data_IF_458934638744
#
_entry.id   IF_458934638744
#
_cell.length_a   1.000
_cell.length_b   1.000
_cell.length_c   1.000
_cell.angle_alpha   90.00
_cell.angle_beta   90.00
_cell.angle_gamma   90.00
#
_symmetry.space_group_name_H-M   'P 1'
#
loop_
_entity.id
_entity.type
_entity.pdbx_description
1 polymer ?
#
# COMPACT_ATOMS: atom_id res chain seq x y z
N UNK A 1 30.87 -92.58 33.46
CA UNK A 1 29.30 -92.38 33.70
C UNK A 1 29.15 -91.87 32.31
N UNK A 2 28.62 -92.15 31.29
CA UNK A 2 27.19 -93.24 30.63
C UNK A 2 26.68 -91.37 30.10
N UNK A 3 26.34 -91.57 28.61
CA UNK A 3 25.19 -91.18 27.94
C UNK A 3 24.50 -90.15 27.90
N UNK A 4 23.85 -89.58 26.71
CA UNK A 4 23.66 -89.68 25.09
C UNK A 4 22.44 -88.20 24.98
N UNK A 5 22.99 -88.56 23.56
CA UNK A 5 22.12 -88.07 22.35
C UNK A 5 20.94 -87.24 22.60
N UNK A 6 20.76 -86.29 21.87
CA UNK A 6 19.30 -85.48 21.96
C UNK A 6 19.14 -84.87 20.27
N UNK A 7 18.28 -84.86 19.91
CA UNK A 7 18.30 -84.22 18.00
C UNK A 7 16.68 -83.76 18.37
N UNK A 8 16.99 -82.88 17.57
CA UNK A 8 15.60 -82.01 16.45
C UNK A 8 15.19 -80.66 17.16
N UNK A 9 15.10 -79.59 16.55
CA UNK A 9 14.32 -79.38 14.89
C UNK A 9 13.78 -78.23 14.96
N UNK A 10 13.45 -77.74 13.39
CA UNK A 10 13.24 -76.85 13.22
C UNK A 10 12.35 -76.11 14.07
N UNK A 11 12.23 -74.83 14.19
CA UNK A 11 11.08 -73.18 13.55
C UNK A 11 11.94 -72.33 13.24
N UNK A 12 11.50 -71.42 12.20
CA UNK A 12 10.03 -70.92 11.50
C UNK A 12 9.80 -70.28 12.50
N UNK A 13 10.46 -68.95 12.11
CA UNK A 13 10.24 -67.98 13.04
C UNK A 13 10.45 -66.50 11.92
N UNK A 14 8.85 -66.25 11.16
CA UNK A 14 8.85 -65.21 10.47
C UNK A 14 7.86 -63.96 11.73
N UNK A 15 8.64 -63.02 12.06
CA UNK A 15 7.67 -61.76 12.39
C UNK A 15 8.63 -60.96 12.21
N UNK A 16 7.87 -60.35 11.44
CA UNK A 16 6.43 -60.03 11.49
C UNK A 16 5.80 -58.93 12.21
N UNK A 17 5.82 -57.48 11.76
CA UNK A 17 4.93 -56.44 11.99
C UNK A 17 4.91 -55.63 12.75
N UNK A 18 5.43 -55.88 13.96
CA UNK A 18 5.71 -54.65 15.36
C UNK A 18 6.14 -53.81 15.36
N UNK A 19 7.22 -53.67 15.16
CA UNK A 19 8.46 -52.42 14.67
C UNK A 19 8.75 -51.64 13.89
N UNK A 20 8.39 -52.04 12.58
CA UNK A 20 7.71 -51.12 11.53
C UNK A 20 6.77 -49.80 11.52
N UNK A 21 5.33 -50.73 12.38
CA UNK A 21 4.15 -50.15 12.42
C UNK A 21 4.35 -49.01 13.61
N UNK A 22 5.18 -49.17 14.61
CA UNK A 22 5.59 -48.16 15.47
C UNK A 22 6.22 -47.04 15.50
N UNK A 23 6.94 -47.05 14.25
CA UNK A 23 7.96 -46.68 13.66
C UNK A 23 7.61 -45.63 12.36
N UNK A 24 6.78 -46.12 11.55
CA UNK A 24 5.91 -45.63 10.85
C UNK A 24 4.60 -44.43 11.80
N UNK A 25 4.36 -44.82 12.76
CA UNK A 25 3.22 -43.84 13.42
C UNK A 25 3.93 -42.61 14.17
N UNK A 26 5.48 -42.98 14.39
CA UNK A 26 6.06 -42.35 14.90
C UNK A 26 6.37 -41.11 14.04
N UNK A 27 6.76 -41.44 12.42
CA UNK A 27 7.48 -40.86 11.31
C UNK A 27 5.98 -40.19 11.26
N UNK A 28 5.09 -40.53 11.07
CA UNK A 28 3.40 -39.94 10.61
C UNK A 28 3.45 -38.94 11.87
N UNK A 29 3.86 -38.91 13.03
CA UNK A 29 3.24 -38.27 14.15
C UNK A 29 4.47 -36.66 14.17
N UNK A 30 6.02 -36.81 13.89
CA UNK A 30 6.79 -36.08 13.36
C UNK A 30 6.48 -35.16 12.24
N UNK A 31 6.20 -36.12 11.29
CA UNK A 31 5.36 -34.85 9.99
C UNK A 31 4.33 -34.05 10.18
N UNK A 32 3.35 -34.77 11.07
CA UNK A 32 2.29 -33.66 11.61
C UNK A 32 2.85 -32.60 12.27
N UNK A 33 3.68 -33.02 13.37
CA UNK A 33 4.67 -31.45 14.14
C UNK A 33 5.19 -31.09 13.20
N UNK A 34 6.00 -31.14 12.32
CA UNK A 34 6.77 -30.07 11.71
C UNK A 34 5.84 -29.34 10.66
N UNK A 35 4.68 -30.35 9.90
CA UNK A 35 3.69 -29.51 9.55
C UNK A 35 3.16 -28.60 10.18
N UNK A 36 2.88 -28.46 11.44
CA UNK A 36 1.90 -27.36 12.16
C UNK A 36 3.38 -26.05 12.81
N UNK A 37 4.27 -26.20 13.57
CA UNK A 37 5.33 -25.98 12.98
C UNK A 37 5.62 -24.99 12.19
N UNK A 38 5.62 -25.12 10.86
CA UNK A 38 5.90 -24.63 9.51
C UNK A 38 4.35 -23.30 9.18
N UNK A 39 3.21 -24.11 9.71
CA UNK A 39 1.59 -23.15 9.39
C UNK A 39 2.13 -22.19 10.72
N UNK A 40 2.18 -22.39 12.01
CA UNK A 40 2.57 -21.56 12.80
C UNK A 40 3.62 -20.46 12.54
N UNK A 41 4.47 -21.05 11.99
CA UNK A 41 6.11 -19.96 11.46
C UNK A 41 5.62 -19.20 10.38
N UNK A 42 4.45 -19.22 9.07
CA UNK A 42 3.72 -18.64 8.17
C UNK A 42 2.79 -17.59 9.39
N UNK A 43 2.14 -17.97 9.96
CA UNK A 43 1.27 -17.34 10.97
C UNK A 43 2.24 -15.93 11.49
N UNK A 44 3.20 -16.58 12.15
CA UNK A 44 4.00 -15.37 13.02
C UNK A 44 4.39 -14.21 11.97
N UNK A 45 5.17 -15.23 10.78
CA UNK A 45 5.62 -13.91 9.50
C UNK A 45 4.41 -13.26 8.78
N UNK A 46 3.07 -13.94 8.94
CA UNK A 46 2.35 -12.81 8.55
C UNK A 46 1.41 -12.30 9.28
N UNK A 47 2.10 -12.23 10.73
CA UNK A 47 1.66 -11.11 11.74
C UNK A 47 1.75 -9.58 11.05
N UNK A 48 0.90 -9.51 10.70
CA UNK A 48 1.13 -7.56 10.04
C UNK A 48 1.04 -6.88 11.86
N UNK A 49 2.00 -6.30 11.75
CA UNK A 49 2.51 -5.46 12.65
C UNK A 49 1.18 -4.21 12.57
N UNK A 50 0.54 -4.35 13.76
CA UNK A 50 -0.64 -3.57 13.56
C UNK A 50 -0.32 -2.27 14.38
N UNK A 51 0.52 -0.99 13.62
CA UNK A 51 1.05 -0.35 14.71
C UNK A 51 0.09 0.99 14.37
N UNK A 52 -0.59 1.21 15.95
CA UNK A 52 -1.50 2.25 15.97
C UNK A 52 -1.35 3.44 16.34
N UNK A 53 -1.30 4.03 15.25
CA UNK A 53 -1.03 5.99 15.11
C UNK A 53 -1.33 6.54 15.62
N UNK A 54 -2.70 6.32 17.08
CA UNK A 54 -3.33 6.80 17.44
C UNK A 54 -2.47 7.41 19.05
N UNK A 55 -1.70 6.51 19.06
CA UNK A 55 -0.78 6.69 20.24
C UNK A 55 0.62 7.29 20.54
N UNK A 56 0.95 7.78 19.21
CA UNK A 56 1.87 8.25 18.91
C UNK A 56 1.60 9.64 18.74
N UNK A 57 2.39 10.78 19.61
CA UNK A 57 2.60 11.88 19.21
C UNK A 57 3.24 12.55 18.44
N UNK A 58 2.27 13.48 17.71
CA UNK A 58 3.20 14.39 17.13
C UNK A 58 2.77 15.53 16.61
N UNK A 59 4.45 16.93 16.73
CA UNK A 59 4.15 17.98 16.41
C UNK A 59 3.54 18.41 15.68
N UNK A 60 2.37 19.75 15.70
CA UNK A 60 1.18 20.44 14.66
C UNK A 60 2.41 20.96 13.09
N UNK A 61 1.59 20.24 12.27
CA UNK A 61 2.35 21.03 11.43
C UNK A 61 1.36 21.90 10.07
N UNK A 62 2.11 22.86 9.85
CA UNK A 62 1.04 23.72 8.12
C UNK A 62 0.62 22.72 7.41
N UNK A 63 -0.51 22.83 7.21
CA UNK A 63 -1.14 21.79 5.86
C UNK A 63 -1.79 22.41 4.64
N UNK A 64 -2.62 23.69 5.18
CA UNK A 64 -2.97 24.47 4.62
C UNK A 64 -1.89 25.90 4.36
N UNK A 65 -1.80 25.32 3.18
CA UNK A 65 -0.75 27.02 2.60
C UNK A 65 -1.64 27.82 1.70
N UNK A 66 -2.73 27.38 0.81
CA UNK A 66 -3.49 27.88 -0.35
C UNK A 66 -5.17 28.02 0.37
N UNK A 67 -5.88 29.01 0.68
CA UNK A 67 -7.21 29.19 1.09
C UNK A 67 -7.68 29.04 -0.34
N UNK A 68 -8.41 27.61 -0.88
CA UNK A 68 -9.18 28.26 -2.18
C UNK A 68 -10.84 28.70 -1.39
N UNK A 69 -11.52 28.93 -2.42
CA UNK A 69 -13.17 29.66 -1.97
C UNK A 69 -13.98 29.29 -1.58
N UNK A 70 -14.49 29.26 -0.31
CA UNK A 70 -15.28 27.74 -0.12
C UNK A 70 -16.26 27.13 -0.98
N UNK A 71 -17.11 27.71 -1.56
CA UNK A 71 -17.71 27.97 -2.74
C UNK A 71 -17.04 28.25 -4.20
N UNK A 72 -16.58 28.07 -5.06
CA UNK A 72 -17.26 28.61 -6.58
C UNK A 72 -18.00 29.46 -7.06
N UNK A 73 -17.88 30.37 -7.48
CA UNK A 73 -19.28 31.30 -7.88
C UNK A 73 -19.64 30.96 -9.27
N UNK A 74 -20.65 30.98 -9.87
CA UNK A 74 -20.99 30.62 -11.13
C UNK A 74 -19.75 30.72 -12.14
N UNK A 75 -18.84 31.71 -12.04
CA UNK A 75 -18.44 32.55 -12.90
C UNK A 75 -16.82 31.62 -12.46
N UNK A 76 -16.37 31.52 -11.38
CA UNK A 76 -15.29 30.83 -11.26
C UNK A 76 -15.18 28.64 -11.79
N UNK A 77 -16.40 28.64 -11.68
CA UNK A 77 -17.46 26.83 -12.17
C UNK A 77 -16.76 27.02 -13.32
N UNK A 78 -17.31 28.24 -14.37
CA UNK A 78 -17.75 28.38 -15.82
C UNK A 78 -15.95 28.38 -16.02
N UNK A 79 -14.69 29.19 -15.54
CA UNK A 79 -13.71 29.22 -15.44
C UNK A 79 -13.32 27.87 -15.57
N UNK A 80 -13.32 27.12 -14.43
CA UNK A 80 -12.65 25.75 -14.09
C UNK A 80 -13.13 25.07 -15.03
N UNK A 81 -14.36 24.88 -15.55
CA UNK A 81 -14.86 23.90 -16.41
C UNK A 81 -14.38 24.12 -17.96
N UNK A 82 -14.27 25.44 -18.23
CA UNK A 82 -13.22 26.15 -19.58
C UNK A 82 -12.11 25.43 -19.48
N UNK A 83 -10.94 25.72 -18.56
CA UNK A 83 -9.67 25.29 -18.14
C UNK A 83 -9.22 23.93 -18.05
N UNK A 84 -10.40 23.15 -17.51
CA UNK A 84 -9.85 21.28 -17.67
C UNK A 84 -10.86 21.21 -19.00
N UNK A 85 -11.68 21.78 -19.43
CA UNK A 85 -11.54 20.96 -21.05
C UNK A 85 -10.59 21.23 -22.25
N UNK A 86 -10.12 22.18 -22.19
CA UNK A 86 -8.90 23.01 -22.49
C UNK A 86 -7.75 21.99 -22.29
N UNK A 87 -7.41 21.39 -21.29
CA UNK A 87 -6.04 20.59 -20.13
C UNK A 87 -6.53 19.25 -20.51
N UNK A 88 -7.90 18.94 -20.57
CA UNK A 88 -8.32 17.18 -21.08
C UNK A 88 -8.39 17.17 -19.64
N UNK A 89 -8.98 17.72 -18.63
CA UNK A 89 -8.80 17.26 -17.31
C UNK A 89 -10.06 16.93 -16.54
N UNK A 90 -10.50 15.37 -15.89
CA UNK A 90 -12.05 15.03 -15.32
C UNK A 90 -11.41 14.63 -14.11
N UNK A 91 -12.70 15.55 -13.29
CA UNK A 91 -12.43 15.28 -11.89
C UNK A 91 -14.03 13.91 -11.89
N UNK A 92 -13.27 13.21 -11.62
CA UNK A 92 -14.41 11.76 -10.76
C UNK A 92 -15.24 12.41 -9.60
N UNK A 93 -14.52 12.13 -8.79
CA UNK A 93 -15.17 12.67 -7.39
C UNK A 93 -14.43 13.56 -6.50
N UNK A 94 -15.21 14.49 -5.88
CA UNK A 94 -14.92 15.04 -4.71
C UNK A 94 -15.58 15.47 -3.02
N UNK A 95 -15.45 14.48 -2.33
CA UNK A 95 -16.27 14.36 -1.32
C UNK A 95 -16.70 15.36 -0.59
N UNK A 96 -16.09 16.69 -1.30
CA UNK A 96 -16.57 17.70 -0.56
C UNK A 96 -17.67 18.73 -1.18
N UNK A 97 -18.07 17.99 -2.08
CA UNK A 97 -19.36 18.40 -2.88
C UNK A 97 -18.96 18.94 -4.67
N UNK A 98 -19.90 18.80 -5.50
CA UNK A 98 -19.92 19.42 -6.90
C UNK A 98 -19.20 20.96 -6.41
N UNK A 99 -18.01 20.99 -7.35
CA UNK A 99 -17.73 22.20 -7.45
C UNK A 99 -17.14 22.53 -6.43
N UNK A 100 -16.45 21.52 -5.20
CA UNK A 100 -15.55 22.20 -4.32
C UNK A 100 -14.64 22.10 -5.23
N UNK A 101 -13.84 21.67 -6.28
CA UNK A 101 -12.63 21.23 -6.74
C UNK A 101 -12.43 22.16 -6.76
N UNK A 102 -11.11 23.05 -6.26
CA UNK A 102 -10.28 24.14 -6.80
C UNK A 102 -9.99 24.42 -8.34
N UNK A 103 -9.49 25.74 -8.62
CA UNK A 103 -9.89 26.38 -10.23
C UNK A 103 -8.41 25.71 -10.60
N UNK A 104 -8.60 24.94 -11.93
CA UNK A 104 -6.55 24.79 -12.09
C UNK A 104 -6.07 26.08 -12.35
N UNK A 105 -5.11 25.92 -12.14
CA UNK A 105 -4.25 27.36 -12.29
C UNK A 105 -3.31 27.23 -13.81
N UNK A 106 -3.10 28.25 -14.35
CA UNK A 106 -2.41 29.06 -15.92
C UNK A 106 -1.33 28.91 -15.88
N UNK A 107 -0.79 29.30 -14.31
CA UNK A 107 0.85 29.49 -13.94
C UNK A 107 1.45 29.25 -12.95
N UNK A 108 2.30 29.06 -12.54
CA UNK A 108 3.05 28.60 -11.29
C UNK A 108 2.45 30.33 -10.58
N UNK A 109 2.59 31.22 -10.56
CA UNK A 109 2.31 33.02 -10.06
C UNK A 109 1.11 33.02 -9.38
N UNK A 110 -0.20 32.65 -10.62
CA UNK A 110 -1.40 32.33 -10.20
C UNK A 110 -1.54 32.15 -8.68
N UNK A 111 -0.90 30.77 -7.89
CA UNK A 111 -0.69 30.43 -7.01
C UNK A 111 -0.46 30.98 -5.94
N UNK A 112 0.18 32.46 -5.89
CA UNK A 112 0.81 33.85 -5.12
C UNK A 112 1.14 33.29 -3.99
N UNK A 113 1.43 31.75 -3.35
CA UNK A 113 2.30 30.67 -1.91
C UNK A 113 3.62 31.16 -2.53
N UNK A 114 4.09 30.88 -3.83
CA UNK A 114 5.19 30.52 -3.91
C UNK A 114 6.30 31.36 -3.85
N UNK A 115 7.41 30.68 -3.35
CA UNK A 115 8.42 32.35 -2.99
C UNK A 115 9.22 32.73 -4.53
N UNK A 116 9.37 33.98 -4.34
CA UNK A 116 9.77 34.42 -5.80
C UNK A 116 11.35 33.85 -6.34
N UNK A 117 11.91 33.56 -5.27
CA UNK A 117 13.45 32.61 -6.05
C UNK A 117 12.74 31.13 -6.49
N UNK A 118 11.29 30.82 -6.72
CA UNK A 118 11.15 29.41 -7.10
C UNK A 118 10.77 30.13 -8.23
N UNK A 119 9.75 31.02 -8.42
CA UNK A 119 9.14 31.27 -9.67
C UNK A 119 10.57 31.79 -10.75
N UNK A 120 11.40 32.53 -10.13
CA UNK A 120 12.87 32.58 -11.09
C UNK A 120 13.19 31.49 -11.82
N UNK A 121 13.34 30.62 -10.40
CA UNK A 121 13.85 28.91 -11.03
C UNK A 121 13.27 28.74 -12.51
N UNK A 122 11.88 28.77 -11.61
CA UNK A 122 10.58 28.63 -13.17
C UNK A 122 10.93 29.43 -14.33
N UNK A 123 10.82 30.23 -13.95
CA UNK A 123 11.38 31.30 -15.55
C UNK A 123 12.36 31.01 -16.35
N UNK A 124 13.70 30.39 -15.58
CA UNK A 124 15.01 30.34 -16.07
C UNK A 124 14.80 28.81 -17.17
N UNK A 125 14.12 27.96 -16.53
CA UNK A 125 13.81 26.78 -17.03
C UNK A 125 13.17 26.49 -18.14
N UNK A 126 11.86 27.78 -18.37
CA UNK A 126 11.28 27.88 -18.78
C UNK A 126 9.96 27.02 -19.13
N UNK A 127 9.53 26.86 -18.02
CA UNK A 127 8.75 25.76 -17.10
C UNK A 127 7.43 26.88 -16.75
N UNK A 128 7.15 27.81 -17.19
CA UNK A 128 5.95 29.02 -17.16
C UNK A 128 4.31 28.21 -17.23
N UNK A 129 4.42 27.03 -18.01
CA UNK A 129 3.13 26.71 -17.91
C UNK A 129 2.96 25.76 -17.01
N UNK A 130 2.41 25.15 -16.29
CA UNK A 130 2.12 23.89 -15.66
C UNK A 130 1.38 22.95 -16.91
N UNK A 131 2.30 21.49 -16.29
CA UNK A 131 1.62 20.33 -17.15
C UNK A 131 0.51 20.06 -17.00
N UNK A 132 -0.93 19.40 -17.33
CA UNK A 132 -2.10 19.79 -17.06
C UNK A 132 -2.83 18.97 -15.87
N UNK A 133 -1.46 17.90 -16.03
CA UNK A 133 -1.53 17.09 -14.14
C UNK A 133 -1.33 18.34 -12.81
N UNK A 134 -0.42 18.69 -12.77
CA UNK A 134 -0.03 19.90 -11.72
C UNK A 134 -0.86 21.43 -11.88
N UNK A 135 -1.11 21.39 -13.33
CA UNK A 135 -2.31 22.69 -12.81
C UNK A 135 -3.36 22.70 -12.22
N UNK A 136 -3.88 21.24 -11.69
CA UNK A 136 -4.95 20.67 -11.38
C UNK A 136 -4.53 20.62 -9.97
N UNK A 137 -3.62 19.39 -9.63
CA UNK A 137 -2.90 19.58 -8.44
C UNK A 137 -2.55 20.03 -7.64
N UNK A 138 -1.64 20.93 -7.87
CA UNK A 138 -1.22 21.85 -6.84
C UNK A 138 -1.90 22.86 -6.14
N UNK A 139 -3.32 23.65 -6.73
CA UNK A 139 -4.21 23.93 -5.72
C UNK A 139 -4.71 22.89 -4.51
N UNK A 140 -4.93 22.02 -5.21
CA UNK A 140 -5.39 20.89 -4.40
C UNK A 140 -4.68 20.75 -2.99
N UNK A 141 -3.24 20.21 -3.75
CA UNK A 141 -2.09 20.06 -2.94
C UNK A 141 -2.23 21.38 -1.31
N UNK A 142 -1.87 22.60 -2.19
CA UNK A 142 -1.86 23.72 -1.27
C UNK A 142 -3.04 23.99 -0.37
N UNK A 143 -4.08 23.10 -0.72
CA UNK A 143 -5.55 23.86 0.23
C UNK A 143 -5.39 22.20 1.19
N UNK A 144 -4.38 21.63 1.80
CA UNK A 144 -4.22 20.74 2.49
C UNK A 144 -5.13 19.46 2.24
N UNK A 145 -5.52 19.18 1.19
CA UNK A 145 -6.59 18.02 0.32
C UNK A 145 -5.43 16.86 0.09
N UNK A 146 -6.46 15.68 0.49
CA UNK A 146 -5.87 14.62 -0.21
C UNK A 146 -6.39 14.31 -1.65
N UNK A 147 -5.28 13.75 -2.43
CA UNK A 147 -5.63 13.74 -4.01
C UNK A 147 -5.43 12.26 -4.56
N UNK A 148 -5.94 11.85 -5.59
CA UNK A 148 -5.42 10.74 -6.55
C UNK A 148 -5.60 11.07 -7.81
N UNK A 149 -4.47 11.45 -8.44
CA UNK A 149 -3.99 11.60 -9.90
C UNK A 149 -3.75 10.90 -10.88
N UNK A 150 -4.48 10.67 -11.76
CA UNK A 150 -4.04 10.15 -13.18
C UNK A 150 -3.54 11.13 -14.61
N UNK A 151 -2.28 10.57 -14.62
CA UNK A 151 -1.76 10.87 -16.05
C UNK A 151 -0.91 10.34 -16.88
N UNK A 152 -0.65 10.63 -18.04
CA UNK A 152 0.18 10.31 -18.81
C UNK A 152 1.75 10.47 -18.48
N UNK A 153 2.57 9.44 -18.06
CA UNK A 153 4.17 9.40 -18.16
C UNK A 153 4.52 10.35 -19.25
N UNK A 154 5.23 11.55 -18.55
CA UNK A 154 5.93 12.13 -19.70
C UNK A 154 7.15 12.05 -20.78
#
# INVERSE_FOLDING_TARGET
>A
RSRSRGRRSRSGGRGGGRSGALEAAAMSDASARAQAAADQAKEDANSTLVVDWSKTQRSPFQRLFLRPPGNIDAQSAAIAFARRAQLGIQVESDPRGVDSTPVPVGSFAELQVLPPWLLSAVGECRWEVPMPVQAQALPILLSGRNLIGIAQTG
#
